data_IF_394203482556
#
_entry.id   IF_394203482556
#
_cell.length_a   1.000
_cell.length_b   1.000
_cell.length_c   1.000
_cell.angle_alpha   90.00
_cell.angle_beta   90.00
_cell.angle_gamma   90.00
#
_symmetry.space_group_name_H-M   'P 1'
#
loop_
_entity.id
_entity.type
_entity.pdbx_description
1 polymer ?
#
# COMPACT_ATOMS: atom_id res chain seq x y z
N UNK A 1 -55.58 -3.28 11.31
CA UNK A 1 -54.27 -3.70 11.13
C UNK A 1 -53.91 -4.14 10.07
N UNK A 2 -54.73 -4.53 8.50
CA UNK A 2 -54.76 -4.48 7.18
C UNK A 2 -53.91 -3.50 6.43
N UNK A 3 -54.23 -1.87 7.00
CA UNK A 3 -53.46 -0.46 6.60
C UNK A 3 -52.23 -0.13 6.63
N UNK A 4 -51.69 -1.02 8.03
CA UNK A 4 -50.17 -1.16 8.20
C UNK A 4 -49.55 -2.05 7.28
N UNK A 5 -49.90 -3.56 6.91
CA UNK A 5 -49.24 -4.35 5.87
C UNK A 5 -48.92 -4.28 4.56
N UNK A 6 -50.11 -3.23 4.40
CA UNK A 6 -49.99 -2.36 3.04
C UNK A 6 -48.65 -1.41 2.78
N UNK A 7 -48.65 -0.82 4.15
CA UNK A 7 -47.33 0.31 3.57
C UNK A 7 -46.28 -0.03 4.05
N UNK A 8 -45.68 -1.59 4.44
CA UNK A 8 -44.85 -1.83 4.98
C UNK A 8 -43.88 -2.52 3.49
N UNK A 9 -45.26 -2.99 2.85
CA UNK A 9 -44.87 -4.21 1.34
C UNK A 9 -44.92 -3.12 0.32
N UNK A 10 -45.08 -1.39 0.20
CA UNK A 10 -44.79 -0.74 -0.13
C UNK A 10 -43.27 0.11 -0.42
N UNK A 11 -43.21 0.07 0.67
CA UNK A 11 -41.75 0.37 1.25
C UNK A 11 -40.59 -0.09 0.76
N UNK A 12 -40.66 -1.58 0.80
CA UNK A 12 -39.54 -2.59 0.94
C UNK A 12 -38.76 -2.15 -0.86
N UNK A 13 -39.45 -2.08 -2.49
CA UNK A 13 -38.96 -1.98 -3.18
C UNK A 13 -38.29 -0.37 -3.34
N UNK A 14 -38.61 0.79 -2.87
CA UNK A 14 -37.88 2.17 -2.38
C UNK A 14 -36.76 1.87 -1.61
N UNK A 15 -36.70 0.94 -0.38
CA UNK A 15 -35.74 0.62 0.31
C UNK A 15 -34.88 0.13 -0.65
N UNK A 16 -34.86 -1.20 -1.23
CA UNK A 16 -33.67 -1.52 -2.46
C UNK A 16 -33.43 -1.02 -3.00
N UNK A 17 -34.01 0.25 -3.67
CA UNK A 17 -33.69 1.09 -5.06
C UNK A 17 -32.76 1.90 -4.10
N UNK A 18 -32.84 2.76 -3.10
CA UNK A 18 -31.86 3.24 -2.39
C UNK A 18 -30.91 3.15 -1.73
N UNK A 19 -31.07 1.39 -0.84
CA UNK A 19 -30.19 0.83 -1.28
C UNK A 19 -28.96 0.42 -2.69
N UNK A 20 -29.17 0.51 -3.11
CA UNK A 20 -28.37 -0.17 -4.45
C UNK A 20 -27.84 1.24 -5.12
N UNK A 21 -28.73 2.42 -4.94
CA UNK A 21 -28.06 3.78 -5.28
C UNK A 21 -26.52 3.93 -3.99
N UNK A 22 -27.23 4.04 -2.70
CA UNK A 22 -26.10 4.50 -2.17
C UNK A 22 -24.92 3.12 -2.21
N UNK A 23 -25.01 2.09 -2.28
CA UNK A 23 -23.98 0.92 -2.69
C UNK A 23 -22.95 1.54 -4.17
N UNK A 24 -23.71 1.69 -4.81
CA UNK A 24 -23.44 2.28 -6.34
C UNK A 24 -22.33 3.52 -6.07
N UNK A 25 -22.75 4.32 -5.19
CA UNK A 25 -22.20 5.93 -4.71
C UNK A 25 -20.79 5.72 -3.67
N UNK A 26 -21.01 4.60 -3.10
CA UNK A 26 -20.25 4.14 -2.45
C UNK A 26 -18.62 3.52 -2.75
N UNK A 27 -19.00 2.35 -3.97
CA UNK A 27 -18.50 1.78 -4.62
C UNK A 27 -17.35 2.87 -5.71
N UNK A 28 -17.95 3.79 -6.20
CA UNK A 28 -17.51 5.14 -6.62
C UNK A 28 -16.29 6.09 -5.47
N UNK A 29 -17.00 6.28 -4.93
CA UNK A 29 -16.65 6.74 -4.11
C UNK A 29 -14.90 6.58 -3.35
N UNK A 30 -14.81 5.15 -3.51
CA UNK A 30 -13.87 4.42 -2.73
C UNK A 30 -13.04 4.23 -3.87
N UNK A 31 -13.36 4.17 -5.18
CA UNK A 31 -12.41 3.75 -6.67
C UNK A 31 -11.33 4.71 -6.55
N UNK A 32 -12.56 5.99 -6.77
CA UNK A 32 -11.74 7.51 -6.97
C UNK A 32 -10.58 8.07 -5.54
N UNK A 33 -11.25 7.34 -4.40
CA UNK A 33 -10.51 8.03 -2.92
C UNK A 33 -9.33 6.87 -3.06
N UNK A 34 -9.13 5.39 -4.23
CA UNK A 34 -7.58 4.86 -4.33
C UNK A 34 -6.68 4.98 -5.34
N UNK A 35 -7.25 5.68 -6.35
CA UNK A 35 -7.22 6.42 -7.54
C UNK A 35 -6.27 7.49 -7.47
N UNK A 36 -6.56 7.79 -6.23
CA UNK A 36 -5.44 9.42 -5.87
C UNK A 36 -4.77 8.60 -5.06
N UNK A 37 -4.96 7.83 -4.26
CA UNK A 37 -3.50 7.31 -3.52
C UNK A 37 -2.94 6.44 -3.98
N UNK A 38 -3.28 6.13 -5.12
CA UNK A 38 -2.08 5.19 -6.21
C UNK A 38 -1.20 6.77 -7.06
N UNK A 39 -2.29 7.10 -7.42
CA UNK A 39 -1.42 8.48 -7.81
C UNK A 39 -0.37 9.08 -7.16
N UNK A 40 -0.59 9.44 -5.67
CA UNK A 40 0.20 10.41 -5.28
C UNK A 40 1.52 9.37 -4.59
N UNK A 41 0.96 8.08 -4.39
CA UNK A 41 1.97 7.19 -3.60
C UNK A 41 2.78 6.88 -5.27
N UNK A 42 2.76 6.80 -6.43
CA UNK A 42 3.27 6.73 -7.57
C UNK A 42 4.37 8.00 -7.32
N UNK A 43 4.05 8.97 -7.35
CA UNK A 43 4.73 10.46 -7.09
C UNK A 43 6.31 10.07 -6.36
N UNK A 44 5.33 9.88 -5.05
CA UNK A 44 5.77 9.63 -3.55
C UNK A 44 7.33 8.60 -3.70
N UNK A 45 7.22 7.10 -4.65
CA UNK A 45 8.05 6.23 -4.54
C UNK A 45 8.90 6.73 -5.37
N UNK A 46 8.54 7.76 -6.51
CA UNK A 46 9.54 8.10 -7.57
C UNK A 46 10.92 9.27 -6.66
N UNK A 47 10.02 9.87 -5.39
CA UNK A 47 11.00 10.34 -4.92
C UNK A 47 12.11 10.05 -4.01
N UNK A 48 11.29 8.79 -3.56
CA UNK A 48 12.13 7.91 -2.48
C UNK A 48 12.95 7.35 -3.36
N UNK A 49 12.92 6.82 -4.39
CA UNK A 49 13.89 6.57 -5.75
C UNK A 49 15.00 7.30 -5.70
N UNK A 50 14.94 8.69 -5.77
CA UNK A 50 15.87 9.53 -5.83
C UNK A 50 16.47 9.73 -5.27
N UNK A 51 15.85 10.12 -3.66
CA UNK A 51 16.50 10.16 -2.11
C UNK A 51 17.33 9.02 -2.38
N UNK A 52 17.28 7.48 -2.82
CA UNK A 52 18.01 6.31 -2.64
C UNK A 52 19.41 6.12 -3.45
N UNK A 53 18.59 6.80 -4.82
CA UNK A 53 19.75 6.70 -6.00
C UNK A 53 21.00 8.05 -5.43
N UNK A 54 20.39 8.91 -4.87
CA UNK A 54 21.92 9.99 -4.24
C UNK A 54 22.16 9.65 -3.49
N UNK A 55 21.76 8.64 -2.11
CA UNK A 55 22.69 8.47 -1.00
C UNK A 55 23.06 6.88 -1.69
N UNK A 56 23.16 6.50 -2.79
CA UNK A 56 24.41 5.40 -3.08
C UNK A 56 25.00 5.83 -3.88
N UNK A 57 24.97 7.08 -4.54
CA UNK A 57 26.35 7.96 -5.26
C UNK A 57 27.43 7.90 -4.35
N UNK A 58 26.39 9.25 -3.47
CA UNK A 58 27.20 9.66 -2.14
C UNK A 58 28.11 8.67 -1.49
N UNK A 59 27.74 7.32 -1.18
CA UNK A 59 28.05 6.21 -0.19
C UNK A 59 29.20 5.59 -1.51
N UNK A 60 28.76 5.62 -2.48
CA UNK A 60 29.99 5.40 -3.69
C UNK A 60 31.37 6.62 -3.48
N UNK A 61 31.24 7.43 -4.06
CA UNK A 61 31.83 8.95 -3.74
C UNK A 61 32.37 8.66 -2.63
N UNK A 62 31.99 8.84 -1.50
CA UNK A 62 32.59 8.92 -0.08
C UNK A 62 33.68 7.78 0.35
N UNK A 63 33.30 6.13 -0.27
CA UNK A 63 34.85 5.21 -0.02
C UNK A 63 35.65 5.42 -1.35
N UNK A 64 35.81 6.15 -2.87
CA UNK A 64 36.47 6.19 -3.29
C UNK A 64 37.55 7.30 -3.14
N UNK A 65 39.19 7.24 -3.00
CA UNK A 65 39.76 8.18 -3.02
C UNK A 65 40.37 9.15 -4.14
N UNK A 66 39.77 8.81 -5.06
CA UNK A 66 39.48 9.76 -6.22
C UNK A 66 38.07 10.51 -6.94
N UNK A 67 38.47 11.44 -7.56
CA UNK A 67 37.00 11.97 -8.23
C UNK A 67 36.30 10.93 -9.24
N UNK A 68 35.57 9.90 -9.09
CA UNK A 68 35.03 9.53 -10.56
C UNK A 68 33.70 9.59 -10.26
N UNK A 69 33.32 10.13 -11.34
CA UNK A 69 32.00 10.78 -11.93
C UNK A 69 31.31 8.95 -11.87
N UNK A 70 30.42 9.20 -10.31
CA UNK A 70 29.38 8.11 -10.45
C UNK A 70 28.30 8.57 -11.34
N UNK A 71 27.90 7.40 -11.72
CA UNK A 71 26.78 7.98 -12.77
C UNK A 71 25.54 8.02 -12.28
N UNK A 72 24.70 8.94 -12.46
CA UNK A 72 23.01 9.19 -11.81
C UNK A 72 22.14 8.60 -12.59
N UNK A 73 21.24 7.62 -11.91
CA UNK A 73 19.72 8.07 -13.01
C UNK A 73 19.41 9.10 -13.55
N UNK A 74 18.58 8.57 -14.83
CA UNK A 74 17.42 9.64 -15.17
C UNK A 74 16.16 9.67 -14.23
N UNK A 75 15.55 10.61 -14.20
CA UNK A 75 14.20 10.91 -13.88
C UNK A 75 13.36 10.02 -14.43
N UNK A 76 13.51 9.61 -15.36
CA UNK A 76 12.77 8.51 -16.20
C UNK A 76 12.82 7.07 -15.89
N UNK A 77 14.19 6.37 -15.64
CA UNK A 77 14.62 5.56 -14.77
C UNK A 77 13.70 5.32 -13.64
N UNK A 78 14.05 6.25 -12.96
CA UNK A 78 13.76 6.50 -11.33
C UNK A 78 12.27 6.29 -11.22
N UNK A 79 11.45 6.98 -11.95
CA UNK A 79 9.95 6.79 -12.20
C UNK A 79 9.37 5.57 -12.90
N UNK A 80 10.55 4.83 -13.52
CA UNK A 80 10.05 3.42 -14.16
C UNK A 80 10.65 2.22 -12.87
N UNK A 81 11.28 2.59 -12.17
CA UNK A 81 11.67 2.01 -10.85
C UNK A 81 10.73 2.03 -9.98
N UNK A 82 10.09 3.55 -9.93
CA UNK A 82 8.84 3.05 -8.84
C UNK A 82 7.83 2.35 -9.51
N UNK A 83 7.30 2.57 -10.55
CA UNK A 83 6.34 2.10 -11.12
C UNK A 83 6.61 0.68 -11.51
N UNK A 84 7.79 0.00 -11.60
CA UNK A 84 7.73 -1.34 -12.48
C UNK A 84 8.18 -2.38 -10.74
N UNK A 85 8.40 -1.72 -9.93
CA UNK A 85 9.17 -2.70 -8.84
C UNK A 85 8.02 -4.13 -8.32
N UNK A 86 8.12 -4.96 -8.61
CA UNK A 86 7.06 -5.67 -7.64
C UNK A 86 7.50 -5.81 -5.95
N UNK A 87 5.96 -5.68 -5.49
CA UNK A 87 6.22 -5.66 -4.20
C UNK A 87 5.45 -6.75 -3.85
N UNK A 88 6.02 -8.06 -3.24
CA UNK A 88 5.69 -9.15 -2.73
C UNK A 88 4.85 -9.61 -4.46
N UNK A 89 5.46 -9.65 -5.52
CA UNK A 89 5.31 -10.35 -6.20
C UNK A 89 4.29 -9.82 -7.67
N UNK A 90 3.64 -8.33 -7.19
CA UNK A 90 2.77 -7.47 -8.24
C UNK A 90 3.09 -5.68 -7.87
N UNK A 91 3.01 -5.19 -8.98
CA UNK A 91 3.32 -3.16 -8.56
C UNK A 91 2.27 -2.74 -7.68
N UNK A 92 2.77 -1.74 -7.09
CA UNK A 92 1.68 -1.20 -6.08
C UNK A 92 0.39 -1.08 -6.52
N UNK A 93 0.17 -0.45 -7.93
CA UNK A 93 -0.82 -0.41 -8.57
C UNK A 93 -2.06 -1.24 -8.09
N UNK A 94 -1.10 -2.62 -8.20
CA UNK A 94 -2.49 -3.65 -8.48
C UNK A 94 -2.93 -3.70 -6.78
N UNK A 95 -1.62 -3.78 -5.94
CA UNK A 95 -2.02 -3.83 -4.46
C UNK A 95 -3.32 -2.36 -4.10
N UNK A 96 -3.12 -1.62 -4.44
CA UNK A 96 -4.09 -0.42 -4.45
C UNK A 96 -5.52 -0.98 -5.14
N UNK A 97 -5.24 -1.46 -6.27
CA UNK A 97 -6.57 -1.93 -6.48
C UNK A 97 -7.56 -2.96 -5.93
N UNK A 98 -6.60 -3.99 -5.91
CA UNK A 98 -7.10 -5.08 -5.00
C UNK A 98 -7.76 -4.44 -3.44
N UNK A 99 -7.26 -3.76 -2.81
CA UNK A 99 -7.70 -2.90 -1.72
C UNK A 99 -8.78 -2.43 -1.46
N UNK A 100 -9.50 -1.53 -2.60
CA UNK A 100 -9.96 -1.14 -2.56
C UNK A 100 -11.74 -1.96 -3.06
N UNK A 101 -10.97 -3.11 -4.13
CA UNK A 101 -11.65 -4.02 -4.21
C UNK A 101 -12.44 -4.67 -3.22
N UNK A 102 -11.47 -4.68 -1.76
CA UNK A 102 -11.50 -5.47 -0.55
C UNK A 102 -12.52 -4.82 -0.21
N UNK A 103 -12.02 -3.87 0.47
CA UNK A 103 -12.95 -2.26 0.54
C UNK A 103 -14.23 -1.78 0.68
N UNK A 104 -14.36 -2.20 -0.53
CA UNK A 104 -16.12 -2.33 -1.65
C UNK A 104 -17.20 -3.53 -0.89
N UNK A 105 -16.15 -4.93 -1.29
CA UNK A 105 -16.76 -5.89 -0.84
C UNK A 105 -16.94 -6.13 1.18
N UNK A 106 -16.34 -5.45 1.62
CA UNK A 106 -16.46 -5.33 2.99
C UNK A 106 -17.76 -4.61 3.19
N UNK A 107 -17.67 -3.48 2.48
CA UNK A 107 -18.82 -2.66 2.82
C UNK A 107 -20.38 -3.16 2.41
N UNK A 108 -20.55 -3.76 1.25
CA UNK A 108 -21.42 -4.90 0.32
C UNK A 108 -22.07 -5.66 1.63
N UNK A 109 -21.34 -6.21 2.18
CA UNK A 109 -21.27 -7.42 2.85
C UNK A 109 -21.93 -6.99 3.97
N UNK A 110 -21.29 -6.11 5.06
CA UNK A 110 -22.36 -5.33 6.04
C UNK A 110 -23.59 -4.43 5.75
N UNK A 111 -23.23 -4.11 4.85
CA UNK A 111 -25.08 -3.72 4.42
C UNK A 111 -26.03 -4.88 4.55
N UNK A 112 -25.56 -5.98 3.61
CA UNK A 112 -25.97 -6.99 3.25
C UNK A 112 -26.74 -8.07 4.57
N UNK A 113 -25.83 -8.23 5.56
CA UNK A 113 -25.60 -9.09 6.90
C UNK A 113 -26.94 -7.70 7.83
N UNK A 114 -26.88 -6.36 7.87
CA UNK A 114 -27.49 -5.93 8.60
C UNK A 114 -28.90 -5.62 7.75
N UNK A 115 -28.89 -5.71 6.33
CA UNK A 115 -30.49 -5.49 6.15
C UNK A 115 -31.16 -6.94 6.48
N UNK A 116 -31.00 -7.74 6.70
CA UNK A 116 -31.01 -9.16 6.80
C UNK A 116 -31.54 -9.27 8.46
N UNK A 117 -30.54 -9.16 9.14
CA UNK A 117 -31.20 -8.43 10.77
C UNK A 117 -31.47 -7.46 11.22
N UNK A 118 -32.11 -6.73 10.41
CA UNK A 118 -33.01 -5.71 10.74
C UNK A 118 -32.18 -4.51 11.47
N UNK A 119 -31.04 -4.53 11.62
CA UNK A 119 -30.25 -3.11 12.01
C UNK A 119 -30.79 -2.33 11.57
N UNK A 120 -30.45 -1.02 12.61
CA UNK A 120 -30.56 0.19 12.17
C UNK A 120 -29.95 1.07 11.91
N UNK A 121 -29.76 2.32 10.88
CA UNK A 121 -28.80 2.93 10.19
C UNK A 121 -27.36 2.99 11.43
N UNK A 122 -27.69 3.60 12.72
CA UNK A 122 -27.06 3.26 13.52
C UNK A 122 -25.84 2.34 13.77
N UNK A 123 -26.33 1.31 14.03
CA UNK A 123 -25.63 0.12 13.91
C UNK A 123 -24.78 -0.34 12.93
N UNK A 124 -25.06 0.13 11.75
CA UNK A 124 -24.32 0.03 10.48
C UNK A 124 -23.36 0.95 10.33
N UNK A 125 -23.30 2.05 10.75
CA UNK A 125 -22.64 3.16 11.20
C UNK A 125 -21.11 2.79 11.71
N UNK A 126 -21.76 2.10 12.93
CA UNK A 126 -20.74 1.74 14.34
C UNK A 126 -19.80 0.14 13.53
N UNK A 127 -20.43 -0.76 12.66
CA UNK A 127 -19.75 -1.84 11.91
C UNK A 127 -18.83 -1.53 11.04
N UNK A 128 -19.03 0.16 10.45
CA UNK A 128 -18.71 0.17 9.22
C UNK A 128 -16.75 1.33 9.80
N UNK A 129 -17.47 2.20 11.01
CA UNK A 129 -16.43 3.31 11.62
C UNK A 129 -15.53 2.50 12.72
N UNK A 130 -16.73 1.38 13.32
CA UNK A 130 -16.11 0.91 14.79
C UNK A 130 -16.77 1.31 15.75
N UNK A 131 -16.35 0.96 16.98
CA UNK A 131 -17.16 0.99 18.64
C UNK A 131 -16.10 2.06 19.14
N UNK A 132 -16.86 3.05 19.45
CA UNK A 132 -15.70 4.32 20.67
C UNK A 132 -15.17 3.20 21.75
N UNK A 133 -16.04 2.38 22.71
CA UNK A 133 -15.36 1.89 23.23
C UNK A 133 -13.63 0.76 23.04
N UNK A 134 -13.46 0.79 21.67
CA UNK A 134 -12.97 -0.04 21.49
C UNK A 134 -11.63 0.88 20.48
N UNK A 135 -11.68 2.18 20.65
CA UNK A 135 -11.26 3.17 20.08
C UNK A 135 -11.43 3.05 18.20
N UNK A 136 -12.53 2.86 18.11
CA UNK A 136 -12.70 2.74 16.35
C UNK A 136 -11.94 1.54 15.71
N UNK A 137 -10.75 0.17 16.39
CA UNK A 137 -10.30 -0.47 16.12
C UNK A 137 -10.99 -1.58 15.31
N UNK A 138 -12.16 -2.04 15.57
CA UNK A 138 -13.02 -3.00 14.73
C UNK A 138 -13.65 -2.71 13.81
N UNK A 139 -13.91 -1.34 13.32
CA UNK A 139 -14.19 -1.52 12.21
C UNK A 139 -13.77 -1.66 11.31
N UNK A 140 -14.57 -1.61 9.74
CA UNK A 140 -13.79 -1.98 8.30
C UNK A 140 -12.99 -1.00 8.28
N UNK A 141 -13.41 0.19 8.46
CA UNK A 141 -12.09 1.43 8.05
C UNK A 141 -10.74 1.21 8.48
N UNK A 142 -10.73 1.02 9.98
CA UNK A 142 -9.56 0.93 10.37
C UNK A 142 -9.09 -0.66 9.99
N UNK A 143 -9.45 -1.59 9.32
CA UNK A 143 -8.78 -2.77 8.61
C UNK A 143 -8.17 -2.14 7.48
N UNK A 144 -8.81 -1.18 6.86
CA UNK A 144 -8.22 -0.56 5.18
C UNK A 144 -7.23 0.14 5.88
N UNK A 145 -7.65 0.74 6.48
CA UNK A 145 -5.71 1.70 6.88
C UNK A 145 -5.21 1.06 7.17
N UNK A 146 -4.90 0.31 8.27
CA UNK A 146 -3.89 -0.87 8.71
C UNK A 146 -3.41 -1.28 7.28
N UNK A 147 -3.97 -2.18 6.48
CA UNK A 147 -3.32 -2.64 5.24
C UNK A 147 -2.54 -1.22 4.23
N UNK A 148 -3.40 -0.07 4.13
CA UNK A 148 -2.64 0.78 3.31
C UNK A 148 -1.63 1.08 4.07
N UNK A 149 -0.77 1.25 5.35
CA UNK A 149 0.07 1.51 6.04
C UNK A 149 1.43 0.77 6.18
N UNK A 150 0.28 -0.81 5.82
CA UNK A 150 1.78 -1.90 5.80
C UNK A 150 2.03 -1.77 4.47
N UNK A 151 1.13 -1.73 3.51
CA UNK A 151 1.25 -1.31 1.96
C UNK A 151 2.32 -0.45 1.30
N UNK A 152 2.03 0.92 1.94
CA UNK A 152 3.39 1.93 2.00
C UNK A 152 4.73 1.78 2.37
N UNK A 153 4.70 1.43 3.87
CA UNK A 153 6.43 0.74 4.16
C UNK A 153 6.69 -0.15 3.54
N UNK A 154 6.15 -1.34 3.07
CA UNK A 154 7.07 -2.94 2.33
C UNK A 154 7.42 -1.66 0.59
N UNK A 155 5.93 -0.85 -0.10
CA UNK A 155 7.22 0.09 -0.73
C UNK A 155 8.13 0.74 -1.20
N UNK A 156 7.70 1.27 -0.27
CA UNK A 156 9.09 2.57 0.30
C UNK A 156 10.47 2.03 0.30
N UNK A 157 10.26 1.05 1.42
CA UNK A 157 11.46 0.09 1.63
C UNK A 157 12.09 -0.81 0.05
N UNK A 158 11.38 -1.22 -0.63
CA UNK A 158 11.68 -2.51 -1.78
C UNK A 158 12.23 -1.60 -2.66
N UNK A 159 11.28 -0.18 -3.51
CA UNK A 159 11.51 0.66 -3.92
C UNK A 159 12.81 1.30 -3.75
N UNK A 160 13.39 1.88 -2.22
CA UNK A 160 14.63 2.14 -2.30
C UNK A 160 15.41 1.18 -2.43
N UNK A 161 15.46 -0.15 -2.02
CA UNK A 161 16.19 -0.89 -2.30
C UNK A 161 16.55 -1.23 -3.81
N UNK A 162 15.45 -0.96 -4.53
CA UNK A 162 15.95 -1.55 -5.94
C UNK A 162 16.56 0.08 -6.62
N UNK A 163 16.60 0.93 -6.51
CA UNK A 163 16.94 2.18 -6.61
C UNK A 163 18.59 2.36 -6.48
N UNK A 164 18.90 2.17 -5.09
CA UNK A 164 20.09 1.34 -4.80
C UNK A 164 20.56 0.68 -5.50
N UNK A 165 20.15 -0.48 -5.72
CA UNK A 165 20.79 -1.80 -6.50
C UNK A 165 21.18 -1.54 -8.01
N UNK A 166 20.55 -0.94 -8.78
CA UNK A 166 20.27 -0.31 -10.21
C UNK A 166 21.21 1.01 -10.19
N UNK A 167 21.39 1.93 -8.87
CA UNK A 167 22.81 2.66 -8.96
C UNK A 167 23.77 1.93 -9.14
N UNK A 168 23.96 0.69 -7.86
CA UNK A 168 25.59 0.01 -7.64
C UNK A 168 25.69 -0.33 -8.92
N UNK A 169 24.44 -1.17 -9.49
CA UNK A 169 25.00 -1.56 -11.39
C UNK A 169 25.06 -0.72 -11.99
N UNK A 170 24.42 0.66 -12.30
CA UNK A 170 25.41 1.54 -13.37
C UNK A 170 26.61 1.39 -13.25
N UNK A 171 27.26 1.80 -11.41
CA UNK A 171 28.61 2.07 -11.68
C UNK A 171 29.56 0.99 -10.96
N UNK A 172 29.07 -0.38 -11.60
CA UNK A 172 29.78 -1.95 -11.21
C UNK A 172 31.04 -1.64 -11.56
N UNK A 173 31.65 -0.78 -12.35
CA UNK A 173 33.23 -0.28 -12.51
C UNK A 173 33.76 -0.48 -11.37
N UNK A 174 33.43 0.49 -10.44
CA UNK A 174 33.71 0.58 -9.29
C UNK A 174 33.65 0.15 -8.18
N UNK A 175 32.44 -0.65 -8.01
CA UNK A 175 31.51 -1.43 -7.26
C UNK A 175 31.71 -2.39 -7.33
N UNK A 176 32.65 -3.08 -6.67
CA UNK A 176 32.32 -4.65 -7.31
C UNK A 176 31.69 -5.65 -6.37
N UNK A 177 31.43 -5.28 -5.26
CA UNK A 177 30.64 -6.28 -3.90
C UNK A 177 30.02 -5.27 -3.54
N UNK A 178 28.08 -5.57 -3.13
CA UNK A 178 27.52 -5.14 -2.02
C UNK A 178 27.42 -6.47 -0.85
N UNK A 179 27.50 -5.83 0.41
CA UNK A 179 27.89 -6.82 1.48
C UNK A 179 26.13 -7.04 2.11
N UNK A 180 25.91 -7.87 2.87
CA UNK A 180 24.62 -7.77 3.56
C UNK A 180 25.51 -7.44 4.87
N UNK A 181 24.56 -6.14 5.70
CA UNK A 181 24.96 -5.99 6.64
C UNK A 181 23.95 -6.25 7.94
N UNK A 182 24.03 -6.59 9.17
CA UNK A 182 22.81 -7.10 9.81
C UNK A 182 23.04 -6.44 11.47
N UNK A 183 21.78 -5.47 11.77
CA UNK A 183 22.14 -4.70 13.39
C UNK A 183 22.82 -6.00 14.28
N UNK A 184 22.25 -7.12 13.77
CA UNK A 184 22.86 -7.99 15.25
C UNK A 184 22.11 -7.65 16.72
N UNK A 185 20.63 -7.42 16.64
CA UNK A 185 20.05 -7.26 18.17
C UNK A 185 19.12 -8.74 18.50
N UNK A 186 18.53 -8.64 19.55
CA UNK A 186 17.76 -9.88 19.36
C UNK A 186 16.37 -9.95 19.25
N UNK A 187 16.09 -8.64 18.13
CA UNK A 187 15.24 -8.86 16.79
C UNK A 187 15.47 -9.27 15.52
N UNK A 188 17.01 -9.43 15.23
CA UNK A 188 17.81 -10.13 13.87
C UNK A 188 17.25 -11.52 13.89
N UNK A 189 16.27 -11.72 12.60
CA UNK A 189 15.83 -13.02 11.92
C UNK A 189 17.17 -14.09 12.28
N UNK A 190 16.91 -15.47 11.93
CA UNK A 190 18.10 -16.24 11.67
C UNK A 190 18.74 -15.86 9.93
N UNK A 191 17.66 -15.51 9.41
CA UNK A 191 18.12 -15.70 7.94
C UNK A 191 19.06 -14.07 7.91
N UNK A 192 18.94 -13.33 8.49
CA UNK A 192 19.86 -12.17 8.26
C UNK A 192 21.10 -12.50 8.99
N UNK A 193 21.00 -13.02 10.33
CA UNK A 193 22.32 -13.73 11.49
C UNK A 193 23.14 -14.27 9.69
N UNK A 194 22.29 -15.29 9.42
CA UNK A 194 23.51 -16.73 8.22
C UNK A 194 23.64 -15.34 7.25
N UNK A 195 23.54 -14.28 6.66
CA UNK A 195 23.40 -13.87 5.88
C UNK A 195 24.19 -12.17 6.15
N UNK A 196 24.67 -12.15 7.25
CA UNK A 196 25.66 -10.95 7.81
C UNK A 196 27.03 -11.14 7.21
N UNK A 197 27.69 -9.86 6.55
CA UNK A 197 28.85 -10.44 5.94
C UNK A 197 29.26 -11.14 4.71
N UNK A 198 28.03 -11.54 3.86
CA UNK A 198 28.05 -12.14 3.26
C UNK A 198 28.31 -11.23 2.01
N UNK A 199 28.86 -11.29 0.91
CA UNK A 199 29.42 -10.54 -0.57
C UNK A 199 28.71 -11.11 -1.56
N UNK A 200 27.62 -10.40 -2.61
CA UNK A 200 27.66 -10.94 -3.67
C UNK A 200 27.94 -9.69 -4.84
N UNK A 201 28.28 -9.96 -6.10
CA UNK A 201 29.30 -9.35 -7.02
C UNK A 201 28.05 -8.58 -7.65
N UNK A 202 28.28 -7.70 -8.09
CA UNK A 202 27.67 -6.13 -8.61
C UNK A 202 27.85 -6.40 -10.12
N UNK A 203 26.50 -6.81 -10.41
CA UNK A 203 26.29 -7.36 -12.41
C UNK A 203 26.61 -8.62 -12.70
#
# INVERSE_FOLDING_TARGET
TLANSSLEVNSIPLQRKRMKVLLAQTKKTISESYALIDAKEATNLSSVAGVAESQAVSAINGSIKAKVLSVGMSDQMLGSIASNTLIQGAPSREWWTGQADSLQNGFKNIIRQSMLSGESTSQIITRVRGTKSLRYKDGLMQTARNKAEALVRTSVQVVANEARIATYESNRDVVKYIEWVSTLDSRTSSTCQVLDGKKWAVG
#
